data_IF_482301609512
#
_entry.id   IF_482301609512
#
_cell.length_a   1.000
_cell.length_b   1.000
_cell.length_c   1.000
_cell.angle_alpha   90.00
_cell.angle_beta   90.00
_cell.angle_gamma   90.00
#
_symmetry.space_group_name_H-M   'P 1'
#
loop_
_entity.id
_entity.type
_entity.pdbx_description
1 polymer ?
#
# COMPACT_ATOMS: atom_id res chain seq x y z
N UNK A 1 -9.01 18.54 -23.41
CA UNK A 1 -8.94 17.61 -21.68
C UNK A 1 -9.01 16.53 -22.20
N UNK A 2 -8.95 16.11 -23.40
CA UNK A 2 -9.34 14.25 -23.65
C UNK A 2 -8.50 13.36 -23.34
N UNK A 3 -7.14 13.19 -23.45
CA UNK A 3 -6.10 12.66 -23.91
C UNK A 3 -6.13 12.02 -22.06
N UNK A 4 -6.15 12.08 -20.93
CA UNK A 4 -6.02 11.93 -19.70
C UNK A 4 -6.99 10.97 -19.12
N UNK A 5 -8.03 11.08 -19.46
CA UNK A 5 -9.50 10.85 -19.30
C UNK A 5 -9.54 9.28 -20.14
N UNK A 6 -9.11 9.32 -21.32
CA UNK A 6 -9.04 7.95 -21.66
C UNK A 6 -7.89 7.40 -21.54
N UNK A 7 -7.17 7.58 -21.47
CA UNK A 7 -5.59 6.81 -20.80
C UNK A 7 -6.27 6.28 -18.92
N UNK A 8 -6.81 6.95 -18.18
CA UNK A 8 -7.54 6.51 -16.90
C UNK A 8 -8.26 5.30 -17.21
N UNK A 9 -9.55 5.85 -18.43
CA UNK A 9 -10.34 4.50 -17.77
C UNK A 9 -9.68 3.41 -18.31
N UNK A 10 -8.48 3.20 -19.26
CA UNK A 10 -7.68 2.35 -20.24
C UNK A 10 -7.32 1.63 -18.45
N UNK A 11 -6.48 2.49 -17.94
CA UNK A 11 -5.98 1.95 -16.97
C UNK A 11 -6.64 1.16 -15.37
N UNK A 12 -7.84 1.67 -15.87
CA UNK A 12 -9.15 1.07 -14.72
C UNK A 12 -9.33 -0.15 -15.17
N UNK A 13 -9.52 -0.14 -16.63
CA UNK A 13 -10.40 -1.50 -17.16
C UNK A 13 -11.65 -1.08 -17.30
N UNK A 14 -12.52 0.31 -17.09
CA UNK A 14 -13.65 0.18 -17.01
C UNK A 14 -14.62 0.69 -18.63
N UNK A 15 -15.63 -0.38 -19.22
CA UNK A 15 -15.94 -0.03 -20.37
C UNK A 15 -16.98 0.98 -20.33
N UNK A 16 -17.07 1.33 -21.79
CA UNK A 16 -18.14 1.99 -22.16
C UNK A 16 -19.50 1.50 -21.83
N UNK A 17 -20.86 1.73 -21.64
CA UNK A 17 -21.77 1.10 -21.95
C UNK A 17 -23.07 1.87 -23.25
N UNK A 18 -22.92 3.19 -23.43
CA UNK A 18 -23.21 3.84 -24.57
C UNK A 18 -24.90 4.53 -24.08
N UNK A 19 -25.11 4.48 -22.52
CA UNK A 19 -26.01 5.48 -22.60
C UNK A 19 -25.68 6.07 -21.54
N UNK A 20 -25.79 7.35 -21.59
CA UNK A 20 -25.20 8.39 -21.47
C UNK A 20 -25.25 8.55 -19.96
N UNK A 21 -26.58 8.78 -18.93
CA UNK A 21 -26.69 8.59 -17.66
C UNK A 21 -26.00 7.52 -16.92
N UNK A 22 -25.74 6.28 -17.38
CA UNK A 22 -25.04 5.49 -16.72
C UNK A 22 -23.33 5.77 -16.98
N UNK A 23 -23.49 5.79 -18.11
CA UNK A 23 -21.66 6.28 -18.31
C UNK A 23 -21.14 7.30 -17.37
N UNK A 24 -22.18 8.60 -16.97
CA UNK A 24 -22.19 9.47 -15.96
C UNK A 24 -21.62 8.74 -15.00
N UNK A 25 -22.40 7.59 -13.80
CA UNK A 25 -22.75 7.29 -12.90
C UNK A 25 -21.21 6.44 -12.62
N UNK A 26 -20.76 6.00 -13.64
CA UNK A 26 -19.54 4.98 -13.90
C UNK A 26 -18.02 6.27 -13.91
N UNK A 27 -18.37 7.21 -14.42
CA UNK A 27 -17.16 8.48 -14.68
C UNK A 27 -16.83 8.82 -12.75
N UNK A 28 -18.03 9.10 -12.16
CA UNK A 28 -17.81 9.15 -11.28
C UNK A 28 -16.63 8.09 -10.25
N UNK A 29 -16.80 7.17 -10.30
CA UNK A 29 -15.71 5.87 -9.72
C UNK A 29 -14.63 6.19 -10.39
N UNK A 30 -14.31 6.69 -11.61
CA UNK A 30 -13.07 6.48 -12.13
C UNK A 30 -11.62 6.25 -11.54
N UNK A 31 -11.82 8.09 -10.72
CA UNK A 31 -10.82 8.78 -9.87
C UNK A 31 -11.03 7.58 -8.57
N UNK A 32 -11.49 7.75 -8.08
CA UNK A 32 -11.61 6.51 -6.65
C UNK A 32 -10.93 5.21 -6.96
N UNK A 33 -11.11 4.32 -7.91
CA UNK A 33 -10.35 3.08 -8.73
C UNK A 33 -9.19 3.33 -8.82
N UNK A 34 -8.74 4.72 -9.33
CA UNK A 34 -7.62 4.47 -9.99
C UNK A 34 -6.61 4.78 -8.78
N UNK A 35 -6.79 5.65 -8.03
CA UNK A 35 -6.58 5.61 -6.87
C UNK A 35 -6.38 4.24 -5.68
N UNK A 36 -7.15 3.76 -5.65
CA UNK A 36 -7.14 2.42 -5.11
C UNK A 36 -5.79 1.69 -5.68
N UNK A 37 -6.16 1.43 -7.16
CA UNK A 37 -5.21 0.56 -7.91
C UNK A 37 -3.86 0.87 -7.54
N UNK A 38 -3.56 2.24 -7.68
CA UNK A 38 -2.23 2.57 -7.62
C UNK A 38 -1.86 2.33 -6.06
N UNK A 39 -2.34 2.85 -5.05
CA UNK A 39 -2.08 2.34 -3.31
C UNK A 39 -1.79 0.97 -3.19
N UNK A 40 -2.79 0.21 -3.74
CA UNK A 40 -2.59 -1.27 -3.95
C UNK A 40 -0.77 -1.42 -4.45
N UNK A 41 -0.41 -1.08 -5.59
CA UNK A 41 0.53 -1.20 -6.22
C UNK A 41 1.58 -0.85 -5.23
N UNK A 42 1.56 0.27 -5.17
CA UNK A 42 2.43 1.24 -4.39
C UNK A 42 2.95 -0.04 -2.87
N UNK A 43 1.51 -0.64 -2.08
CA UNK A 43 2.04 -1.84 -1.34
C UNK A 43 3.06 -2.44 -1.86
N UNK A 44 1.81 -3.56 -2.68
CA UNK A 44 2.79 -4.49 -3.15
C UNK A 44 4.60 -4.51 -3.55
N UNK A 45 4.62 -3.39 -4.62
CA UNK A 45 6.22 -3.09 -4.49
C UNK A 45 7.02 -2.42 -3.53
N UNK A 46 6.47 -1.75 -2.49
CA UNK A 46 7.30 -1.33 -1.34
C UNK A 46 7.74 -3.06 -0.63
N UNK A 47 6.78 -3.99 -0.04
CA UNK A 47 6.94 -4.76 0.58
C UNK A 47 7.77 -5.88 -0.73
N UNK A 48 7.70 -5.97 -1.55
CA UNK A 48 8.81 -6.70 -2.24
C UNK A 48 10.02 -6.06 -2.06
N UNK A 49 10.17 -4.92 -2.53
CA UNK A 49 11.32 -4.08 -2.39
C UNK A 49 12.29 -4.33 -1.11
N UNK A 50 11.68 -4.01 0.27
CA UNK A 50 11.85 -4.25 1.56
C UNK A 50 12.17 -5.70 1.49
N UNK A 51 11.97 -7.16 1.48
CA UNK A 51 11.65 -7.93 1.52
C UNK A 51 13.20 -8.53 0.74
N UNK A 52 13.25 -7.98 -0.37
CA UNK A 52 14.68 -8.03 -1.17
C UNK A 52 15.64 -7.30 -0.29
N UNK A 53 15.78 -6.52 -0.11
CA UNK A 53 16.67 -5.36 0.79
C UNK A 53 17.09 -6.18 2.12
N UNK A 54 16.28 -6.80 2.55
CA UNK A 54 16.43 -7.51 3.89
C UNK A 54 17.14 -9.11 3.45
N UNK A 55 16.43 -9.42 2.63
CA UNK A 55 17.24 -10.79 2.40
C UNK A 55 16.20 -11.83 2.76
N UNK A 56 15.35 -11.53 3.09
CA UNK A 56 14.13 -12.42 3.17
C UNK A 56 13.48 -13.32 1.95
N UNK A 57 13.10 -14.55 1.58
CA UNK A 57 12.20 -14.95 0.78
C UNK A 57 11.22 -14.34 0.50
N UNK A 58 10.32 -14.24 -0.86
CA UNK A 58 8.99 -13.95 -1.38
C UNK A 58 7.91 -13.91 -0.29
N UNK A 59 8.23 -15.24 0.47
CA UNK A 59 6.76 -15.54 1.59
C UNK A 59 7.24 -14.92 2.54
N UNK A 60 8.75 -14.30 3.11
CA UNK A 60 8.59 -14.02 4.19
C UNK A 60 8.14 -12.84 4.46
N UNK A 61 8.00 -13.13 5.94
CA UNK A 61 6.92 -12.20 7.22
C UNK A 61 7.80 -11.13 7.44
N UNK A 62 7.16 -9.85 7.88
CA UNK A 62 7.30 -8.96 8.28
C UNK A 62 8.55 -9.43 10.01
N UNK A 63 7.69 -9.91 10.57
CA UNK A 63 8.38 -10.76 11.78
C UNK A 63 9.90 -11.08 11.84
N UNK A 64 9.94 -12.07 10.23
CA UNK A 64 10.99 -12.87 9.99
C UNK A 64 12.14 -11.34 9.87
N UNK A 65 11.92 -10.76 8.91
CA UNK A 65 12.98 -9.50 8.53
C UNK A 65 13.30 -8.17 9.25
N UNK A 66 12.13 -8.33 10.60
CA UNK A 66 12.81 -7.85 11.96
C UNK A 66 13.53 -7.97 13.11
N UNK A 67 13.52 -9.46 12.97
CA UNK A 67 14.59 -10.20 13.44
C UNK A 67 15.66 -10.12 13.06
N UNK A 68 16.15 -10.04 11.37
CA UNK A 68 17.14 -10.17 10.66
C UNK A 68 17.87 -9.13 10.95
N UNK A 69 16.99 -7.81 10.83
CA UNK A 69 17.36 -6.07 10.94
C UNK A 69 18.03 -6.50 11.96
N UNK A 70 17.38 -6.65 13.75
CA UNK A 70 18.34 -6.74 15.12
C UNK A 70 19.57 -7.42 14.52
N UNK A 71 19.30 -8.91 14.25
CA UNK A 71 20.66 -9.86 14.96
C UNK A 71 21.93 -8.93 13.62
N UNK A 72 21.35 -8.61 12.49
CA UNK A 72 22.58 -7.71 11.72
C UNK A 72 22.98 -6.49 12.59
N UNK A 73 21.69 -5.80 13.38
CA UNK A 73 22.53 -4.50 13.87
C UNK A 73 23.48 -5.13 15.23
N UNK A 74 22.99 -6.22 15.79
CA UNK A 74 23.74 -6.58 16.69
C UNK A 74 25.07 -7.03 16.15
N UNK A 75 25.42 -7.63 15.11
CA UNK A 75 26.79 -8.30 14.84
C UNK A 75 27.62 -6.82 14.18
N UNK A 76 26.54 -5.50 13.61
CA UNK A 76 27.63 -4.77 13.53
C UNK A 76 28.20 -3.50 14.43
N UNK A 77 27.36 -3.77 15.77
CA UNK A 77 27.51 -3.25 16.55
C UNK A 77 28.86 -4.13 17.23
N UNK A 78 28.98 -4.99 17.69
CA UNK A 78 30.33 -6.32 17.72
C UNK A 78 31.15 -5.29 16.78
N UNK A 79 31.40 -5.48 15.68
CA UNK A 79 32.26 -5.47 14.83
C UNK A 79 32.94 -4.06 15.27
N UNK A 80 32.22 -3.33 15.58
CA UNK A 80 32.80 -1.28 15.78
C UNK A 80 33.48 -1.47 17.44
N UNK A 81 33.57 -2.44 17.77
CA UNK A 81 33.72 -2.92 19.28
C UNK A 81 35.18 -3.19 19.53
N UNK A 82 36.28 -2.46 19.81
CA UNK A 82 37.72 -3.39 19.67
C UNK A 82 37.23 -4.64 20.65
N UNK A 83 38.18 -5.47 20.45
CA UNK A 83 38.05 -6.72 21.88
C UNK A 83 38.58 -6.21 23.07
N UNK A 84 38.15 -6.76 23.95
CA UNK A 84 38.66 -5.75 25.73
C UNK A 84 39.95 -6.57 25.61
N UNK A 85 41.33 -5.34 25.37
CA UNK A 85 42.57 -5.75 25.82
C UNK A 85 42.42 -5.25 27.49
N UNK A 86 42.77 -5.81 28.08
CA UNK A 86 42.93 -5.86 29.72
C UNK A 86 44.25 -4.70 29.87
N UNK A 87 44.04 -3.18 29.30
CA UNK A 87 45.27 -2.46 29.62
C UNK A 87 44.22 -1.04 30.04
N UNK A 88 44.46 -0.25 31.29
CA UNK A 88 43.89 0.98 31.45
C UNK A 88 44.86 1.90 30.86
N UNK A 89 43.55 3.31 30.57
CA UNK A 89 43.95 4.58 30.80
C UNK A 89 42.79 5.34 30.52
N UNK A 90 42.01 6.04 31.73
CA UNK A 90 41.16 6.80 31.85
C UNK A 90 41.53 8.46 31.08
N UNK A 91 40.88 8.55 29.23
CA UNK A 91 40.66 9.58 29.10
C UNK A 91 39.20 10.10 27.88
N UNK A 92 38.82 10.79 28.48
CA UNK A 92 37.24 10.86 28.42
C UNK A 92 37.41 11.55 27.42
N UNK A 93 37.81 10.96 25.89
CA UNK A 93 37.52 11.61 24.74
C UNK A 93 35.99 11.18 24.60
N UNK A 94 35.37 12.47 24.12
CA UNK A 94 33.74 12.09 23.48
C UNK A 94 33.58 10.86 22.79
N UNK A 95 32.69 10.10 23.26
CA UNK A 95 31.92 8.78 22.63
C UNK A 95 31.36 9.12 22.03
N UNK A 96 31.96 9.63 20.55
CA UNK A 96 30.79 10.00 19.12
C UNK A 96 30.53 8.41 19.30
N UNK A 97 28.93 8.13 19.41
CA UNK A 97 27.98 7.12 19.84
C UNK A 97 27.70 6.33 18.90
N UNK A 98 28.88 5.80 17.50
CA UNK A 98 29.14 5.32 15.88
C UNK A 98 28.53 4.06 16.10
N UNK A 99 28.14 3.63 17.30
CA UNK A 99 27.70 2.02 17.51
C UNK A 99 26.22 2.17 16.85
N UNK A 100 26.46 1.13 15.58
CA UNK A 100 24.89 1.00 15.08
C UNK A 100 23.87 0.68 16.16
N UNK A 101 22.56 1.24 15.84
CA UNK A 101 21.50 0.98 16.79
C UNK A 101 20.43 1.46 16.32
N UNK A 102 18.87 0.77 16.54
CA UNK A 102 17.91 1.18 15.87
C UNK A 102 16.39 1.06 16.90
N UNK A 103 15.38 1.99 16.45
CA UNK A 103 14.76 1.84 17.30
C UNK A 103 13.09 1.94 16.35
N UNK A 104 12.39 1.37 16.70
CA UNK A 104 11.15 1.55 16.24
C UNK A 104 10.25 2.83 17.10
N UNK A 105 10.04 3.99 17.27
CA UNK A 105 8.77 4.87 18.06
C UNK A 105 7.49 4.98 17.29
N UNK A 106 6.81 5.07 17.99
CA UNK A 106 5.20 5.72 17.57
C UNK A 106 5.39 7.31 17.76
N UNK A 107 5.28 8.11 16.86
CA UNK A 107 4.86 9.48 17.31
C UNK A 107 3.02 9.14 17.74
N UNK A 108 3.37 10.83 18.20
CA UNK A 108 1.87 11.08 18.96
C UNK A 108 0.47 11.02 17.66
N UNK A 109 1.01 10.19 16.95
CA UNK A 109 -0.39 10.49 15.89
C UNK A 109 -0.18 8.81 14.91
N UNK A 110 0.31 8.04 15.87
CA UNK A 110 0.07 6.53 15.83
C UNK A 110 0.18 5.51 14.68
N UNK A 111 1.55 5.96 14.28
CA UNK A 111 2.49 4.98 13.26
C UNK A 111 4.12 4.79 13.40
N UNK A 112 4.20 3.62 13.48
CA UNK A 112 5.36 2.58 13.45
C UNK A 112 6.55 3.78 12.47
N UNK A 113 7.45 4.52 13.36
CA UNK A 113 9.08 4.69 12.31
C UNK A 113 9.88 4.38 12.98
N UNK A 114 10.75 4.16 11.80
CA UNK A 114 12.14 3.82 11.95
C UNK A 114 13.12 4.59 12.32
N UNK A 115 13.98 4.52 13.56
CA UNK A 115 14.81 5.49 13.84
C UNK A 115 16.82 5.00 14.19
N UNK A 116 17.67 4.95 13.14
CA UNK A 116 18.45 4.77 13.36
C UNK A 116 19.45 5.49 13.87
N UNK A 117 20.62 4.93 14.16
CA UNK A 117 21.71 5.47 15.09
C UNK A 117 23.00 5.45 14.51
N UNK A 118 23.87 6.03 14.58
CA UNK A 118 25.17 5.17 14.64
C UNK A 118 25.51 4.66 12.83
N UNK A 119 27.13 4.42 12.83
CA UNK A 119 27.26 4.14 11.30
C UNK A 119 27.24 2.53 10.93
N UNK A 120 26.08 2.34 9.53
CA UNK A 120 25.75 0.97 9.15
C UNK A 120 26.31 1.08 7.96
N UNK A 121 26.61 -0.63 7.52
CA UNK A 121 27.09 -0.84 6.39
C UNK A 121 25.55 -0.57 5.21
N UNK A 122 26.33 -0.74 3.60
CA UNK A 122 25.60 -0.01 3.02
C UNK A 122 24.41 -0.81 2.87
N UNK A 123 24.48 -2.33 2.98
CA UNK A 123 23.34 -3.30 2.70
C UNK A 123 22.08 -3.05 3.51
N UNK A 124 22.44 -3.00 5.04
CA UNK A 124 22.11 -2.88 5.80
C UNK A 124 21.07 -1.15 6.04
N UNK A 125 21.37 -0.19 5.44
CA UNK A 125 21.13 1.31 5.46
C UNK A 125 20.01 0.96 4.90
N UNK A 126 20.40 0.33 3.41
CA UNK A 126 19.07 0.59 2.34
C UNK A 126 18.05 -0.72 2.93
N UNK A 127 18.24 -1.12 3.99
CA UNK A 127 17.10 -2.36 4.53
C UNK A 127 16.33 -1.73 5.03
N UNK A 128 16.87 -0.57 5.86
CA UNK A 128 16.51 0.83 6.99
C UNK A 128 15.44 1.46 6.23
N UNK A 129 16.17 1.85 4.97
CA UNK A 129 15.60 3.30 4.41
C UNK A 129 14.04 2.51 3.73
N UNK A 130 14.17 1.35 2.86
CA UNK A 130 13.13 0.70 2.26
C UNK A 130 11.93 -0.07 3.61
N UNK A 131 12.37 -0.34 4.85
CA UNK A 131 11.31 -0.79 5.65
C UNK A 131 10.52 0.92 6.01
N UNK A 132 10.94 2.03 5.94
CA UNK A 132 11.04 3.42 6.67
C UNK A 132 9.95 4.03 5.64
N UNK A 133 10.17 3.91 4.28
CA UNK A 133 9.09 3.30 3.09
C UNK A 133 8.10 3.08 2.82
N UNK A 134 8.32 1.59 3.43
CA UNK A 134 7.42 0.68 3.57
C UNK A 134 6.18 1.31 4.37
N UNK A 135 6.54 1.14 5.61
CA UNK A 135 5.33 2.09 6.98
C UNK A 135 4.64 3.03 6.54
N UNK A 136 5.90 4.39 6.07
CA UNK A 136 5.46 5.28 5.48
C UNK A 136 3.86 4.84 4.50
N UNK A 137 3.86 4.19 3.40
CA UNK A 137 2.89 3.67 2.70
C UNK A 137 1.71 3.40 3.52
N UNK A 138 1.99 2.52 4.43
CA UNK A 138 1.06 1.36 4.93
C UNK A 138 0.52 2.99 5.98
N UNK A 139 1.11 4.35 6.13
CA UNK A 139 0.39 4.64 7.14
C UNK A 139 -0.57 5.11 6.41
N UNK A 140 -0.10 5.72 4.98
CA UNK A 140 -0.79 6.58 3.69
C UNK A 140 -1.72 5.96 3.67
N UNK A 141 -1.94 4.51 3.58
CA UNK A 141 -3.35 3.21 2.86
C UNK A 141 -4.11 3.90 4.71
N UNK A 142 -3.90 3.87 5.54
CA UNK A 142 -4.84 3.77 6.49
C UNK A 142 -5.26 4.67 7.22
N UNK A 143 -4.87 5.90 6.79
CA UNK A 143 -5.59 7.24 6.38
C UNK A 143 -6.06 7.52 5.24
N UNK A 144 -5.91 7.22 3.97
CA UNK A 144 -6.95 7.47 2.80
C UNK A 144 -7.81 6.38 2.84
N UNK A 145 -7.68 4.82 3.24
CA UNK A 145 -8.68 3.83 2.65
C UNK A 145 -10.29 4.08 3.29
N UNK A 146 -10.68 4.69 4.26
CA UNK A 146 -11.79 4.88 4.95
C UNK A 146 -12.73 6.12 3.60
N UNK A 147 -12.32 6.80 3.07
CA UNK A 147 -12.44 7.86 2.69
C UNK A 147 -12.56 7.28 1.22
N UNK A 148 -11.85 6.45 0.74
CA UNK A 148 -11.78 6.21 -0.74
C UNK A 148 -13.21 5.24 -1.01
N UNK A 149 -12.76 4.26 0.14
CA UNK A 149 -14.05 3.30 0.37
C UNK A 149 -14.92 3.50 0.25
N UNK A 150 -15.37 4.53 0.62
CA UNK A 150 -16.94 5.42 1.11
C UNK A 150 -17.26 5.89 0.17
N UNK A 151 -16.43 6.69 -0.51
CA UNK A 151 -16.50 7.16 -2.14
C UNK A 151 -16.93 6.05 -3.28
N UNK A 152 -16.00 4.79 -3.24
CA UNK A 152 -16.57 3.71 -4.20
C UNK A 152 -17.58 2.72 -3.76
N UNK A 153 -18.03 2.74 -2.60
CA UNK A 153 -19.27 2.33 -2.18
C UNK A 153 -20.78 2.94 -2.71
N UNK A 154 -20.75 4.48 -2.24
CA UNK A 154 -21.84 5.55 -2.51
C UNK A 154 -21.86 5.61 -4.29
N UNK A 155 -20.78 5.54 -5.27
CA UNK A 155 -20.87 5.42 -6.55
C UNK A 155 -21.58 4.07 -6.87
N UNK A 156 -20.79 2.60 -6.18
CA UNK A 156 -21.77 1.45 -6.59
C UNK A 156 -22.69 1.81 -6.41
N UNK A 157 -23.41 2.12 -5.15
CA UNK A 157 -24.89 1.96 -4.91
C UNK A 157 -25.68 2.35 -5.79
N UNK A 158 -25.40 4.20 -6.57
CA UNK A 158 -26.22 4.44 -7.44
C UNK A 158 -25.90 4.09 -8.73
N UNK A 159 -24.59 2.92 -8.80
CA UNK A 159 -25.05 2.32 -10.33
C UNK A 159 -25.94 1.16 -9.88
N UNK A 160 -25.76 0.41 -8.90
CA UNK A 160 -26.67 -1.16 -8.72
C UNK A 160 -27.92 -0.36 -8.73
N UNK A 161 -28.13 0.73 -8.28
CA UNK A 161 -29.70 1.30 -8.75
C UNK A 161 -30.32 1.97 -9.79
N UNK A 162 -29.51 1.31 -11.20
CA UNK A 162 -29.33 2.21 -12.78
C UNK A 162 -29.09 0.51 -13.07
N UNK A 163 -29.16 -0.73 -12.33
CA UNK A 163 -29.83 -2.01 -12.95
C UNK A 163 -31.21 -2.46 -13.41
N UNK A 164 -31.94 -1.78 -12.21
CA UNK A 164 -33.30 -2.40 -12.48
C UNK A 164 -33.99 -1.46 -13.71
N UNK A 165 -33.80 -0.69 -13.95
CA UNK A 165 -34.03 0.38 -14.91
C UNK A 165 -32.99 -0.02 -16.49
N UNK A 166 -32.11 -0.57 -16.06
CA UNK A 166 -31.35 -1.11 -17.16
C UNK A 166 -31.40 -1.17 -18.89
N UNK A 167 -32.49 -2.24 -18.57
CA UNK A 167 -33.45 -3.17 -19.95
C UNK A 167 -34.19 -1.73 -20.70
N UNK A 168 -35.10 -0.88 -19.95
CA UNK A 168 -35.61 0.36 -20.03
C UNK A 168 -34.56 1.26 -20.71
N UNK A 169 -33.41 1.33 -19.89
CA UNK A 169 -32.87 2.31 -20.75
C UNK A 169 -31.51 2.15 -21.76
N UNK A 170 -31.53 0.88 -22.11
CA UNK A 170 -31.24 0.54 -23.20
C UNK A 170 -32.38 0.88 -24.56
N UNK A 171 -33.44 0.79 -24.50
CA UNK A 171 -34.78 0.84 -25.28
C UNK A 171 -35.07 2.45 -25.49
N UNK A 172 -35.05 3.15 -24.17
CA UNK A 172 -34.79 4.59 -24.47
C UNK A 172 -33.58 5.27 -25.00
N UNK A 173 -32.61 4.96 -25.16
CA UNK A 173 -31.68 5.23 -25.66
C UNK A 173 -31.53 4.40 -27.26
N UNK A 174 -32.16 3.54 -27.72
CA UNK A 174 -32.25 3.07 -28.84
C UNK A 174 -31.39 2.20 -29.00
N UNK A 175 -30.86 1.58 -28.06
CA UNK A 175 -29.86 0.26 -28.28
C UNK A 175 -30.93 -1.06 -28.20
N UNK A 176 -30.85 -1.57 -28.95
CA UNK A 176 -31.51 -3.21 -29.65
C UNK A 176 -30.72 -4.40 -30.03
N UNK A 177 -31.16 -5.12 -29.97
CA UNK A 177 -30.17 -6.35 -30.11
C UNK A 177 -29.11 -6.47 -29.67
N UNK A 178 -27.96 -6.94 -30.62
CA UNK A 178 -26.72 -6.95 -29.83
C UNK A 178 -26.07 -6.07 -29.53
N UNK A 179 -26.25 -4.82 -29.43
CA UNK A 179 -25.65 -3.30 -29.13
C UNK A 179 -26.78 -3.38 -27.55
N UNK A 180 -27.57 -3.55 -27.95
CA UNK A 180 -28.44 -4.10 -25.95
C UNK A 180 -27.98 -5.31 -24.70
N UNK A 181 -27.49 -6.13 -25.90
CA UNK A 181 -26.63 -7.27 -25.40
C UNK A 181 -25.41 -6.23 -24.81
N UNK A 182 -24.33 -6.21 -26.01
CA UNK A 182 -23.16 -5.28 -25.26
C UNK A 182 -23.19 -4.85 -23.58
N UNK A 183 -24.09 -3.75 -24.51
CA UNK A 183 -24.36 -2.58 -23.24
C UNK A 183 -24.58 -3.25 -21.44
N UNK A 184 -25.40 -4.14 -21.72
CA UNK A 184 -25.39 -5.20 -20.36
C UNK A 184 -24.39 -5.94 -19.83
N UNK A 185 -23.78 -6.59 -21.07
CA UNK A 185 -22.19 -6.65 -20.53
C UNK A 185 -21.09 -6.03 -19.79
N UNK A 186 -21.24 -5.40 -20.60
CA UNK A 186 -20.41 -3.82 -20.22
C UNK A 186 -21.26 -3.44 -18.69
N UNK A 187 -22.30 -3.14 -18.59
CA UNK A 187 -22.41 -3.07 -17.35
C UNK A 187 -22.04 -4.05 -16.30
N UNK A 188 -22.46 -5.19 -16.34
CA UNK A 188 -22.17 -6.43 -15.26
C UNK A 188 -21.13 -6.37 -15.25
N UNK A 189 -19.68 -6.22 -16.81
CA UNK A 189 -18.11 -6.15 -16.27
C UNK A 189 -18.04 -5.06 -15.43
N UNK A 190 -18.44 -3.76 -15.59
CA UNK A 190 -18.31 -2.95 -14.56
C UNK A 190 -18.67 -2.55 -13.25
N UNK A 191 -19.64 -3.29 -12.71
CA UNK A 191 -20.41 -3.82 -11.43
C UNK A 191 -19.08 -4.82 -10.69
N UNK A 192 -18.83 -5.95 -11.44
CA UNK A 192 -17.57 -6.47 -11.05
C UNK A 192 -16.94 -6.00 -11.16
N UNK A 193 -15.88 -5.46 -11.72
CA UNK A 193 -15.12 -4.75 -11.43
C UNK A 193 -14.55 -3.80 -10.04
N UNK A 194 -15.78 -3.10 -9.80
CA UNK A 194 -15.75 -2.21 -8.61
C UNK A 194 -16.12 -3.05 -7.20
N UNK A 195 -17.08 -4.15 -7.48
CA UNK A 195 -17.06 -5.22 -6.15
C UNK A 195 -15.72 -5.21 -6.22
N UNK A 196 -14.23 -6.12 -7.17
CA UNK A 196 -13.52 -6.83 -6.84
C UNK A 196 -12.73 -5.51 -6.45
N UNK A 197 -12.66 -4.74 -6.64
CA UNK A 197 -11.61 -3.22 -5.92
C UNK A 197 -11.74 -2.85 -4.80
N UNK A 198 -13.13 -3.07 -4.65
CA UNK A 198 -13.62 -2.85 -3.20
C UNK A 198 -12.83 -3.91 -2.26
N UNK A 199 -12.82 -4.98 -2.80
CA UNK A 199 -13.00 -5.93 -1.69
C UNK A 199 -11.01 -5.99 -1.68
N UNK A 200 -10.39 -5.76 -2.58
CA UNK A 200 -9.11 -5.89 -2.98
C UNK A 200 -8.46 -4.37 -1.98
N UNK A 201 -8.77 -3.58 -2.04
CA UNK A 201 -8.60 -2.75 -1.16
C UNK A 201 -9.08 -3.18 0.54
N UNK A 202 -10.16 -3.33 0.82
CA UNK A 202 -10.27 -3.46 2.31
C UNK A 202 -8.80 -4.47 2.85
N UNK A 203 -8.90 -5.70 2.37
CA UNK A 203 -7.54 -6.63 2.45
C UNK A 203 -6.16 -5.68 2.39
N UNK A 204 -6.11 -4.76 1.57
CA UNK A 204 -4.56 -4.42 1.15
C UNK A 204 -4.68 -3.35 2.61
N UNK A 205 -5.88 -2.84 2.72
CA UNK A 205 -6.14 -1.51 4.05
C UNK A 205 -5.53 -2.81 5.62
N UNK A 206 -6.04 -3.86 5.79
CA UNK A 206 -5.68 -5.35 6.72
C UNK A 206 -4.58 -5.66 6.52
N UNK A 207 -4.15 -5.85 5.41
CA UNK A 207 -1.93 -5.60 4.92
C UNK A 207 -1.74 -5.06 5.82
N UNK A 208 -2.07 -3.65 5.27
CA UNK A 208 -0.97 -2.60 5.72
C UNK A 208 -1.38 -2.28 7.48
N UNK A 209 -2.58 -2.64 8.13
CA UNK A 209 -2.36 -2.71 9.52
C UNK A 209 -1.71 -3.55 10.30
N UNK A 210 -2.12 -5.25 9.46
CA UNK A 210 -1.07 -6.02 10.22
C UNK A 210 0.62 -5.80 10.03
N UNK A 211 1.15 -4.78 8.91
CA UNK A 211 2.30 -4.53 8.95
C UNK A 211 2.82 -4.04 10.03
N UNK A 212 1.87 -2.75 9.91
CA UNK A 212 2.02 -1.62 11.12
C UNK A 212 2.11 -2.32 12.62
N UNK A 213 1.05 -3.36 12.85
CA UNK A 213 1.16 -3.67 13.96
C UNK A 213 2.16 -4.67 14.05
N UNK A 214 2.42 -5.36 13.25
CA UNK A 214 3.43 -6.06 13.37
C UNK A 214 5.38 -5.20 13.67
N UNK A 215 5.42 -4.34 13.09
CA UNK A 215 6.38 -3.43 13.37
C UNK A 215 6.14 -3.03 15.17
N UNK A 216 5.11 -2.24 15.40
CA UNK A 216 4.75 -1.61 16.82
C UNK A 216 5.03 -2.82 17.91
N UNK A 217 4.61 -4.49 17.90
CA UNK A 217 5.27 -5.05 18.73
C UNK A 217 6.48 -5.74 18.58
N UNK A 218 7.45 -5.48 17.48
CA UNK A 218 8.51 -6.24 17.83
C UNK A 218 9.05 -5.26 18.60
N UNK A 219 9.10 -4.54 19.09
CA UNK A 219 9.96 -3.76 20.30
C UNK A 219 10.66 -4.63 21.50
N UNK A 220 9.60 -5.80 21.40
CA UNK A 220 9.59 -6.46 22.98
C UNK A 220 10.36 -7.86 22.51
N UNK A 221 11.57 -7.79 22.00
CA UNK A 221 12.11 -9.07 21.45
C UNK A 221 14.06 -9.25 21.28
#
# INVERSE_FOLDING_TARGET
MSVKRKSTRIATGMKSIGIKSVDENFKQAISPLAISIEMRGMLESALVKWRNDCGIGPAGTIRQGLRLMLARTKTAAMNVSPPRSPQGSDDPAEIVDNKPGFAICSDEKTYPMIVTRGIFPEQLQKTFDSMSELLNICAKILVNTDPLLTKLEEAAKRITESNDELSQLCANAGLRGMKATRASENFAWNVRLLKTQLTLMSKTQAEANNIVTQASFSVFF
#
